data_IF_394382274268
#
_entry.id   IF_394382274268
#
_cell.length_a   1.000
_cell.length_b   1.000
_cell.length_c   1.000
_cell.angle_alpha   90.00
_cell.angle_beta   90.00
_cell.angle_gamma   90.00
#
_symmetry.space_group_name_H-M   'P 1'
#
loop_
_entity.id
_entity.type
_entity.pdbx_description
1 polymer ?
#
# COMPACT_ATOMS: atom_id res chain seq x y z
N UNK A 1 -43.05 4.84 44.00
CA UNK A 1 -42.04 5.48 43.98
C UNK A 1 -40.58 5.26 43.33
N UNK A 2 -40.85 4.17 43.21
CA UNK A 2 -39.10 3.39 43.00
C UNK A 2 -39.01 3.30 41.28
N UNK A 3 -39.68 2.90 40.00
CA UNK A 3 -39.93 2.65 39.08
C UNK A 3 -39.77 3.69 38.44
N UNK A 4 -39.99 4.95 38.88
CA UNK A 4 -39.55 6.23 37.75
C UNK A 4 -38.15 6.41 38.41
N UNK A 5 -37.42 6.45 39.65
CA UNK A 5 -36.10 6.40 39.48
C UNK A 5 -35.42 5.62 38.57
N UNK A 6 -35.70 4.63 38.43
CA UNK A 6 -34.77 3.24 38.13
C UNK A 6 -35.19 3.50 36.57
N UNK A 7 -35.98 4.30 35.74
CA UNK A 7 -36.08 4.39 34.40
C UNK A 7 -35.28 5.49 34.03
N UNK A 8 -35.03 6.43 35.05
CA UNK A 8 -34.20 7.48 34.62
C UNK A 8 -32.96 7.35 35.07
N UNK A 9 -32.40 6.64 35.83
CA UNK A 9 -31.14 5.61 35.62
C UNK A 9 -30.51 5.01 34.63
N UNK A 10 -31.72 4.29 33.45
CA UNK A 10 -31.35 3.39 32.82
C UNK A 10 -30.95 4.30 31.80
N UNK A 11 -32.45 5.24 31.76
CA UNK A 11 -32.21 6.33 30.32
C UNK A 11 -30.74 7.07 30.66
N UNK A 12 -30.28 7.56 31.75
CA UNK A 12 -28.75 8.10 31.62
C UNK A 12 -27.84 6.78 31.36
N UNK A 13 -28.11 5.97 31.82
CA UNK A 13 -26.64 4.85 31.39
C UNK A 13 -26.68 4.49 29.68
N UNK A 14 -27.86 4.46 29.38
CA UNK A 14 -28.42 4.06 27.84
C UNK A 14 -27.13 5.83 27.17
N UNK A 15 -27.65 7.01 27.73
CA UNK A 15 -26.86 8.11 26.94
C UNK A 15 -25.27 7.84 27.41
N UNK A 16 -24.93 7.68 28.18
CA UNK A 16 -23.41 7.25 28.17
C UNK A 16 -22.75 6.57 27.37
N UNK A 17 -23.41 5.27 27.51
CA UNK A 17 -23.28 4.19 26.40
C UNK A 17 -23.12 4.62 25.19
N UNK A 18 -23.82 5.28 24.69
CA UNK A 18 -24.33 5.76 23.60
C UNK A 18 -23.37 6.87 23.12
N UNK A 19 -22.67 7.77 23.98
CA UNK A 19 -22.07 8.75 24.01
C UNK A 19 -20.38 7.98 23.51
N UNK A 20 -20.32 7.14 24.54
CA UNK A 20 -18.91 6.35 24.39
C UNK A 20 -18.60 5.29 23.05
N UNK A 21 -19.84 4.79 22.60
CA UNK A 21 -19.74 4.02 21.41
C UNK A 21 -19.82 4.81 20.47
N UNK A 22 -20.16 5.97 20.62
CA UNK A 22 -19.81 7.24 19.28
C UNK A 22 -17.96 7.72 19.10
N UNK A 23 -17.95 7.05 20.48
CA UNK A 23 -16.35 8.08 20.29
C UNK A 23 -15.53 7.11 19.76
N UNK A 24 -15.54 5.61 20.32
CA UNK A 24 -14.83 4.58 19.87
C UNK A 24 -15.16 4.21 18.91
N UNK A 25 -16.38 4.47 18.05
CA UNK A 25 -16.53 4.25 16.55
C UNK A 25 -15.97 5.49 15.38
N UNK A 26 -15.53 6.75 16.21
CA UNK A 26 -14.62 7.40 15.56
C UNK A 26 -13.29 7.54 15.75
N UNK A 27 -12.97 6.77 16.28
CA UNK A 27 -11.81 6.18 16.81
C UNK A 27 -10.98 5.32 16.06
N UNK A 28 -11.96 3.96 15.65
CA UNK A 28 -12.25 3.03 15.14
C UNK A 28 -11.91 3.67 13.86
N UNK A 29 -12.46 4.14 13.37
CA UNK A 29 -12.28 4.84 11.96
C UNK A 29 -11.00 5.69 11.56
N UNK A 30 -10.52 6.45 12.58
CA UNK A 30 -8.91 6.67 12.50
C UNK A 30 -8.12 5.89 12.35
N UNK A 31 -8.02 4.65 13.24
CA UNK A 31 -7.39 3.87 13.20
C UNK A 31 -7.26 3.17 12.42
N UNK A 32 -8.17 2.74 11.38
CA UNK A 32 -8.22 2.36 10.25
C UNK A 32 -7.77 3.27 9.14
N UNK A 33 -8.05 4.30 9.19
CA UNK A 33 -7.47 5.64 8.04
C UNK A 33 -6.38 5.35 7.89
N UNK A 34 -5.66 5.43 9.43
CA UNK A 34 -4.01 5.27 9.80
C UNK A 34 -3.87 4.14 9.40
N UNK A 35 -4.05 3.03 9.12
CA UNK A 35 -3.40 1.67 8.48
C UNK A 35 -3.59 1.82 7.08
N UNK A 36 -4.56 2.07 6.96
CA UNK A 36 -4.20 2.52 4.99
C UNK A 36 -3.55 3.20 4.66
N UNK A 37 -3.20 4.51 5.78
CA UNK A 37 -1.90 5.01 4.68
C UNK A 37 -0.32 4.82 5.16
N UNK A 38 -0.29 3.55 5.97
CA UNK A 38 0.72 3.36 6.51
C UNK A 38 1.02 1.78 5.26
N UNK A 39 0.14 0.99 5.49
CA UNK A 39 0.19 0.30 4.14
C UNK A 39 0.33 1.12 2.87
N UNK A 40 -0.16 2.40 2.08
CA UNK A 40 0.52 2.96 1.07
C UNK A 40 1.58 3.71 1.16
N UNK A 41 1.92 4.03 1.70
CA UNK A 41 3.50 4.42 2.41
C UNK A 41 4.44 3.29 1.97
N UNK A 42 4.25 2.00 2.89
CA UNK A 42 5.03 0.55 2.63
C UNK A 42 5.27 0.35 0.97
N UNK A 43 4.23 0.15 0.57
CA UNK A 43 3.84 -0.27 -1.22
C UNK A 43 4.80 0.63 -1.96
N UNK A 44 4.66 2.25 -1.29
CA UNK A 44 5.48 3.68 -2.49
C UNK A 44 6.71 2.61 -2.33
N UNK A 45 6.90 2.89 -1.08
CA UNK A 45 8.60 2.22 -0.70
C UNK A 45 9.26 1.51 -1.72
N UNK A 46 8.23 0.40 -1.37
CA UNK A 46 8.82 -1.46 -1.77
C UNK A 46 9.26 -0.67 -3.29
N UNK A 47 8.00 -0.04 -4.06
CA UNK A 47 7.98 0.00 -5.63
C UNK A 47 9.53 0.81 -5.94
N UNK A 48 9.73 2.19 -5.03
CA UNK A 48 10.67 3.01 -5.36
C UNK A 48 11.80 2.03 -5.48
N UNK A 49 12.39 1.01 -4.31
CA UNK A 49 13.13 0.29 -4.12
C UNK A 49 13.50 -0.72 -5.18
N UNK A 50 12.21 -1.07 -6.00
CA UNK A 50 12.63 -2.11 -6.82
C UNK A 50 12.68 -1.22 -8.25
N UNK A 51 12.15 -0.03 -8.39
CA UNK A 51 12.11 0.91 -9.47
C UNK A 51 14.26 1.09 -9.43
N UNK A 52 14.32 1.87 -8.42
CA UNK A 52 16.04 2.05 -8.49
C UNK A 52 16.75 1.25 -8.95
N UNK A 53 16.07 -0.36 -8.43
CA UNK A 53 17.02 -1.64 -8.53
C UNK A 53 16.83 -1.58 -10.06
N UNK A 54 16.00 -1.38 -10.83
CA UNK A 54 16.21 -1.71 -11.98
C UNK A 54 16.54 -0.86 -13.28
N UNK A 55 16.34 0.45 -12.99
CA UNK A 55 17.21 1.45 -13.92
C UNK A 55 18.64 0.97 -13.53
N UNK A 56 19.21 0.84 -12.41
CA UNK A 56 21.18 0.31 -12.01
C UNK A 56 21.04 -0.40 -12.99
N UNK A 57 20.17 -1.99 -13.10
CA UNK A 57 20.42 -3.16 -13.66
C UNK A 57 20.23 -2.99 -15.04
N UNK A 58 19.36 -2.13 -15.14
CA UNK A 58 19.21 -1.90 -16.70
C UNK A 58 20.41 -0.94 -17.48
N UNK A 59 20.68 -0.07 -16.85
CA UNK A 59 21.47 0.83 -17.39
C UNK A 59 23.00 0.40 -17.15
N UNK A 60 23.34 -0.68 -16.64
CA UNK A 60 24.48 -2.11 -16.56
C UNK A 60 23.99 -3.05 -17.77
N UNK A 61 22.95 -3.43 -18.05
CA UNK A 61 22.51 -4.29 -18.89
C UNK A 61 22.91 -3.75 -20.57
N UNK A 62 22.01 -2.59 -20.21
CA UNK A 62 22.27 -1.71 -21.97
C UNK A 62 24.22 -1.34 -22.27
N UNK A 63 25.05 -1.11 -21.06
CA UNK A 63 26.01 -0.74 -21.16
C UNK A 63 26.61 -2.25 -22.31
N UNK A 64 26.22 -3.22 -21.99
CA UNK A 64 26.53 -4.63 -22.55
C UNK A 64 26.36 -4.06 -24.53
N UNK A 65 25.17 -3.85 -24.76
CA UNK A 65 24.40 -3.69 -25.95
C UNK A 65 24.80 -2.80 -26.84
N UNK A 66 25.09 -3.07 -27.61
CA UNK A 66 25.90 -1.70 -29.21
C UNK A 66 24.00 -1.22 -29.27
N UNK A 67 24.77 0.13 -29.27
CA UNK A 67 23.31 1.04 -29.40
C UNK A 67 22.21 0.76 -28.71
N UNK A 68 22.33 0.58 -27.41
CA UNK A 68 20.82 0.24 -26.36
C UNK A 68 19.84 1.22 -26.67
N UNK A 69 19.87 2.41 -26.74
CA UNK A 69 19.36 3.35 -27.11
C UNK A 69 18.68 3.73 -28.43
N UNK A 70 18.88 3.27 -29.03
CA UNK A 70 18.53 3.31 -30.20
C UNK A 70 17.73 1.85 -30.85
N UNK A 71 17.94 1.03 -29.45
CA UNK A 71 17.09 -0.18 -29.90
C UNK A 71 15.79 -0.04 -29.35
N UNK A 72 14.51 -1.13 -30.07
CA UNK A 72 12.82 -0.75 -29.31
C UNK A 72 13.26 -1.92 -28.43
N UNK A 73 12.37 -2.21 -27.16
CA UNK A 73 11.83 -2.67 -25.90
C UNK A 73 11.91 -4.13 -26.20
N UNK A 74 11.72 -4.56 -27.91
CA UNK A 74 11.98 -5.96 -28.49
C UNK A 74 12.38 -6.35 -29.09
N UNK A 75 13.56 -5.35 -29.90
CA UNK A 75 14.77 -5.82 -30.13
C UNK A 75 15.80 -5.87 -28.79
N UNK A 76 15.56 -5.36 -28.17
CA UNK A 76 16.91 -5.50 -26.67
C UNK A 76 15.95 -7.25 -26.18
N UNK A 77 14.75 -7.59 -26.25
CA UNK A 77 14.43 -8.53 -25.79
C UNK A 77 14.87 -9.77 -27.00
N UNK A 78 15.05 -9.83 -27.96
CA UNK A 78 15.27 -10.29 -28.77
C UNK A 78 17.02 -11.01 -28.64
N UNK A 79 17.89 -10.18 -28.30
CA UNK A 79 19.25 -9.95 -28.07
C UNK A 79 19.42 -10.36 -26.88
N UNK A 80 18.47 -10.37 -26.03
CA UNK A 80 18.77 -10.83 -24.24
C UNK A 80 18.30 -12.67 -24.89
N UNK A 81 17.42 -12.91 -25.21
CA UNK A 81 17.04 -14.25 -25.53
C UNK A 81 17.74 -15.11 -25.99
N UNK A 82 18.15 -14.70 -27.27
CA UNK A 82 19.74 -15.26 -27.86
C UNK A 82 20.45 -15.76 -26.94
N UNK A 83 20.94 -14.92 -25.84
CA UNK A 83 22.29 -14.48 -25.34
C UNK A 83 22.04 -15.31 -23.80
N UNK A 84 20.95 -15.65 -23.60
CA UNK A 84 20.56 -16.05 -22.33
C UNK A 84 20.03 -17.69 -22.50
N UNK A 85 19.00 -17.14 -23.36
CA UNK A 85 18.06 -18.67 -23.13
C UNK A 85 18.74 -19.58 -24.64
N UNK A 86 19.43 -19.49 -25.00
CA UNK A 86 19.87 -19.94 -26.39
C UNK A 86 19.16 -20.27 -27.68
N UNK A 87 18.10 -18.95 -27.70
CA UNK A 87 16.81 -19.38 -28.55
C UNK A 87 17.98 -18.74 -29.64
N UNK A 88 18.33 -19.72 -31.06
CA UNK A 88 18.32 -19.28 -32.41
C UNK A 88 17.20 -19.11 -33.10
#
# INVERSE_FOLDING_TARGET
MDNSKRLAQVNEDINKLLTEKKKTEKELDQLKNQEKKIKRKKSIEERKKRNHRLIQRGAILESYIDKADEKTNEEIQVILDKVFLNLD
#
